data_IF_161949135085
#
_entry.id   IF_161949135085
#
_cell.length_a   1.000
_cell.length_b   1.000
_cell.length_c   1.000
_cell.angle_alpha   90.00
_cell.angle_beta   90.00
_cell.angle_gamma   90.00
#
_symmetry.space_group_name_H-M   'P 1'
#
loop_
_entity.id
_entity.type
_entity.pdbx_description
1 polymer ?
#
# COMPACT_ATOMS: atom_id res chain seq x y z
N UNK A 1 16.53 -43.99 -13.84
CA UNK A 1 15.68 -43.42 -15.04
C UNK A 1 14.85 -42.75 -13.66
N UNK A 2 15.04 -41.70 -13.66
CA UNK A 2 14.91 -39.86 -14.29
C UNK A 2 15.60 -39.44 -13.68
N UNK A 3 16.06 -37.77 -14.15
CA UNK A 3 16.54 -36.87 -13.31
C UNK A 3 16.48 -35.50 -14.16
N UNK A 4 16.47 -34.62 -13.13
CA UNK A 4 16.49 -33.24 -13.87
C UNK A 4 15.26 -32.42 -14.03
N UNK A 5 14.56 -31.80 -13.38
CA UNK A 5 14.29 -30.20 -13.87
C UNK A 5 13.79 -29.43 -12.56
N UNK A 6 14.57 -28.99 -11.59
CA UNK A 6 14.29 -27.88 -10.97
C UNK A 6 15.19 -26.97 -10.92
N UNK A 7 15.04 -26.47 -11.85
CA UNK A 7 15.50 -24.40 -12.01
C UNK A 7 14.79 -23.79 -12.14
N UNK A 8 14.45 -23.00 -11.04
CA UNK A 8 14.14 -21.31 -11.07
C UNK A 8 14.38 -20.99 -9.76
N UNK A 9 15.34 -20.96 -9.29
CA UNK A 9 15.23 -19.49 -8.52
C UNK A 9 15.40 -18.15 -8.97
N UNK A 10 14.72 -17.74 -7.89
CA UNK A 10 14.39 -16.51 -8.16
C UNK A 10 16.07 -15.84 -7.98
N UNK A 11 16.39 -14.67 -9.29
CA UNK A 11 17.58 -14.39 -8.98
C UNK A 11 17.65 -13.03 -8.33
N UNK A 12 18.39 -12.81 -7.47
CA UNK A 12 18.41 -11.57 -6.60
C UNK A 12 19.41 -10.81 -7.43
N UNK A 13 19.29 -9.94 -8.75
CA UNK A 13 20.65 -9.76 -9.30
C UNK A 13 21.27 -8.19 -8.53
N UNK A 14 22.28 -8.80 -8.01
CA UNK A 14 22.87 -7.43 -7.62
C UNK A 14 22.98 -6.15 -8.28
N UNK A 15 22.67 -4.81 -8.73
CA UNK A 15 23.07 -3.91 -9.59
C UNK A 15 24.19 -3.48 -9.01
N UNK A 16 24.99 -2.91 -9.46
CA UNK A 16 26.39 -2.28 -8.55
C UNK A 16 26.50 -1.18 -7.86
N UNK A 17 25.27 -0.45 -7.92
CA UNK A 17 24.89 0.82 -6.89
C UNK A 17 24.07 0.66 -5.36
N UNK A 18 23.96 -0.43 -4.94
CA UNK A 18 22.95 -0.75 -3.97
C UNK A 18 21.60 -0.71 -3.83
N UNK A 19 21.09 -0.48 -5.22
CA UNK A 19 19.72 -0.23 -5.73
C UNK A 19 19.31 -1.62 -5.72
N UNK A 20 18.39 -2.08 -4.83
CA UNK A 20 17.54 -3.05 -4.83
C UNK A 20 16.29 -2.87 -5.85
N UNK A 21 16.32 -4.40 -7.13
CA UNK A 21 15.11 -4.27 -7.33
C UNK A 21 14.09 -5.16 -7.25
N UNK A 22 12.65 -4.05 -6.02
CA UNK A 22 11.89 -4.94 -5.42
C UNK A 22 10.64 -5.67 -6.79
N UNK A 23 10.24 -6.69 -7.34
CA UNK A 23 8.97 -7.04 -8.33
C UNK A 23 8.33 -7.46 -6.97
N UNK A 24 6.99 -6.48 -7.00
CA UNK A 24 6.22 -6.26 -6.09
C UNK A 24 5.19 -6.52 -7.11
N UNK A 25 4.37 -7.49 -7.32
CA UNK A 25 3.26 -7.60 -8.80
C UNK A 25 2.48 -6.47 -8.69
N UNK A 26 2.13 -5.90 -9.73
CA UNK A 26 0.94 -5.17 -9.52
C UNK A 26 -0.40 -5.82 -9.28
N UNK A 27 -1.21 -5.02 -8.72
CA UNK A 27 -2.25 -5.61 -7.94
C UNK A 27 -3.49 -5.89 -9.31
N UNK A 28 -3.60 -6.90 -9.87
CA UNK A 28 -4.58 -7.79 -10.89
C UNK A 28 -6.20 -7.43 -9.86
N UNK A 29 -6.50 -6.59 -9.83
CA UNK A 29 -7.69 -6.73 -10.07
C UNK A 29 -8.25 -7.44 -11.13
N UNK A 30 -9.33 -8.74 -10.96
CA UNK A 30 -10.17 -9.62 -11.57
C UNK A 30 -11.29 -8.36 -12.06
N UNK A 31 -11.02 -8.60 -13.36
CA UNK A 31 -12.53 -8.22 -14.33
C UNK A 31 -12.91 -6.79 -14.42
N UNK A 32 -12.15 -5.78 -14.91
CA UNK A 32 -12.75 -5.04 -15.26
C UNK A 32 -11.21 -4.77 -17.12
N UNK A 33 -12.38 -5.14 -18.16
CA UNK A 33 -11.43 -4.98 -19.95
C UNK A 33 -11.41 -3.20 -19.78
N UNK A 34 -10.28 -2.57 -19.65
CA UNK A 34 -9.91 -1.07 -19.89
C UNK A 34 -9.83 -1.32 -21.65
N UNK A 35 -10.66 -0.85 -22.33
CA UNK A 35 -10.67 -1.02 -23.73
C UNK A 35 -9.70 -0.17 -24.57
N UNK A 36 -8.83 -1.16 -25.05
CA UNK A 36 -7.79 -0.56 -25.71
C UNK A 36 -8.36 0.68 -26.82
N UNK A 37 -7.29 1.83 -26.69
CA UNK A 37 -7.37 2.98 -27.64
C UNK A 37 -6.22 3.05 -28.46
N UNK A 38 -6.26 2.78 -29.61
CA UNK A 38 -5.55 3.14 -30.91
C UNK A 38 -4.47 3.16 -30.88
N UNK A 39 -3.53 1.97 -31.43
CA UNK A 39 -2.24 2.61 -31.95
C UNK A 39 -1.94 3.82 -32.95
N UNK A 40 -1.42 4.46 -32.57
CA UNK A 40 -0.71 5.53 -33.83
C UNK A 40 0.59 5.58 -34.23
N UNK A 41 1.04 5.14 -35.44
CA UNK A 41 2.43 4.78 -36.37
C UNK A 41 2.95 6.33 -36.08
N UNK A 42 3.95 6.69 -35.63
CA UNK A 42 5.01 7.60 -35.69
C UNK A 42 6.65 7.16 -35.85
N UNK A 43 6.73 7.36 -37.13
CA UNK A 43 7.68 7.54 -38.17
C UNK A 43 9.30 8.14 -36.95
N UNK A 44 10.58 6.73 -36.59
CA UNK A 44 11.34 7.25 -36.68
C UNK A 44 12.04 8.31 -37.67
N UNK A 45 12.07 9.38 -37.19
CA UNK A 45 13.43 10.26 -37.67
C UNK A 45 13.96 10.76 -36.98
N UNK A 46 15.44 10.38 -36.57
CA UNK A 46 15.94 10.76 -35.14
C UNK A 46 16.62 12.32 -35.90
N UNK A 47 16.16 13.35 -35.21
CA UNK A 47 17.22 14.23 -35.39
C UNK A 47 17.72 14.35 -33.17
N UNK A 48 18.91 14.65 -33.19
CA UNK A 48 19.76 15.03 -32.09
C UNK A 48 19.48 17.01 -31.71
N UNK A 49 18.70 16.78 -30.60
CA UNK A 49 19.03 17.96 -30.25
C UNK A 49 18.50 17.98 -28.66
N UNK A 50 19.60 18.32 -28.29
CA UNK A 50 19.50 18.41 -26.47
C UNK A 50 17.92 18.75 -25.66
N UNK A 51 17.16 18.14 -25.00
CA UNK A 51 15.75 18.86 -24.63
C UNK A 51 16.28 18.97 -22.92
N UNK A 52 16.61 20.25 -22.64
CA UNK A 52 16.47 20.65 -21.08
C UNK A 52 15.16 19.54 -20.38
N UNK A 53 15.48 19.33 -19.17
CA UNK A 53 14.73 18.78 -18.30
C UNK A 53 13.37 19.68 -18.27
N UNK A 54 12.54 18.87 -18.94
CA UNK A 54 11.42 19.52 -18.73
C UNK A 54 10.87 19.46 -16.96
N UNK A 55 10.55 19.88 -16.33
CA UNK A 55 9.65 19.95 -15.01
C UNK A 55 8.59 19.13 -15.18
N UNK A 56 8.38 18.21 -14.24
CA UNK A 56 7.10 17.47 -14.47
C UNK A 56 5.97 18.27 -13.84
N UNK A 57 4.86 19.14 -14.50
CA UNK A 57 3.75 19.49 -14.34
C UNK A 57 3.21 19.07 -13.52
N UNK A 58 3.27 18.96 -11.63
CA UNK A 58 1.96 19.15 -11.01
C UNK A 58 0.69 19.32 -11.70
N UNK A 59 -0.14 18.49 -11.73
CA UNK A 59 -1.48 18.90 -12.44
C UNK A 59 -2.35 18.52 -12.00
N UNK A 60 -3.23 19.91 -12.05
CA UNK A 60 -4.82 19.79 -10.92
C UNK A 60 -4.83 18.51 -10.60
N UNK A 61 -5.31 17.83 -9.55
CA UNK A 61 -6.13 16.34 -9.42
C UNK A 61 -7.11 16.53 -10.13
N UNK A 62 -7.43 15.35 -10.92
CA UNK A 62 -8.71 14.76 -11.79
C UNK A 62 -9.65 15.19 -11.42
N UNK A 63 -10.85 15.49 -12.07
CA UNK A 63 -11.77 15.58 -11.31
C UNK A 63 -12.25 14.01 -10.52
N UNK A 64 -11.93 12.92 -10.93
CA UNK A 64 -12.53 11.45 -9.88
C UNK A 64 -11.19 11.52 -9.16
N UNK A 65 -10.10 11.88 -8.90
CA UNK A 65 -9.52 11.97 -7.80
C UNK A 65 -10.03 12.73 -6.46
N UNK A 66 -10.82 13.76 -6.69
CA UNK A 66 -10.93 15.00 -6.10
C UNK A 66 -12.23 14.13 -5.45
N UNK A 67 -13.51 13.03 -6.53
CA UNK A 67 -14.45 12.78 -5.99
C UNK A 67 -13.73 11.83 -4.77
N UNK A 68 -12.48 10.93 -4.82
CA UNK A 68 -12.70 10.38 -4.27
C UNK A 68 -11.78 10.85 -2.66
N UNK A 69 -11.36 11.87 -3.24
CA UNK A 69 -10.65 12.58 -1.94
C UNK A 69 -11.89 12.95 -1.03
N UNK A 70 -12.65 13.65 -1.73
CA UNK A 70 -14.49 14.12 -0.70
C UNK A 70 -14.83 12.56 -0.03
N UNK A 71 -14.71 11.73 -1.01
CA UNK A 71 -15.64 10.20 -0.42
C UNK A 71 -14.55 9.54 0.74
N UNK A 72 -13.28 9.60 0.60
CA UNK A 72 -12.76 9.13 2.32
C UNK A 72 -12.44 10.58 3.01
N UNK A 73 -12.82 11.77 2.47
CA UNK A 73 -13.25 13.16 4.09
C UNK A 73 -14.67 12.74 4.35
N UNK A 74 -15.87 12.16 3.24
CA UNK A 74 -17.09 11.86 3.60
C UNK A 74 -16.86 11.13 5.21
N UNK A 75 -16.40 9.59 4.87
CA UNK A 75 -15.84 8.38 5.62
C UNK A 75 -15.60 8.94 6.83
N UNK A 76 -14.86 9.97 6.74
CA UNK A 76 -13.88 10.30 7.78
C UNK A 76 -14.81 11.13 8.79
N UNK A 77 -15.18 11.97 8.33
CA UNK A 77 -15.95 12.89 8.98
C UNK A 77 -17.51 12.35 9.64
N UNK A 78 -18.37 11.96 8.45
CA UNK A 78 -19.70 11.40 9.36
C UNK A 78 -19.46 9.92 9.34
N UNK A 79 -18.71 9.05 9.07
CA UNK A 79 -18.85 7.84 9.04
C UNK A 79 -19.16 6.81 7.79
N UNK A 80 -18.34 5.66 7.59
CA UNK A 80 -18.91 4.96 6.56
C UNK A 80 -19.87 4.75 6.07
N UNK A 81 -21.38 4.40 6.95
CA UNK A 81 -22.84 4.45 6.30
C UNK A 81 -22.72 5.99 5.67
N UNK A 82 -22.43 6.92 5.79
CA UNK A 82 -22.37 8.01 5.09
C UNK A 82 -22.12 8.54 3.82
N UNK A 83 -21.42 7.38 3.12
CA UNK A 83 -21.20 7.47 1.63
C UNK A 83 -22.31 7.28 0.85
N UNK A 84 -22.97 8.07 -0.01
CA UNK A 84 -23.77 7.76 -0.68
C UNK A 84 -23.23 9.11 -1.74
N UNK A 85 -23.71 8.51 -2.78
CA UNK A 85 -23.97 9.79 -3.98
C UNK A 85 -24.66 10.95 -3.51
N UNK A 86 -25.69 11.42 -3.31
CA UNK A 86 -26.29 12.19 -2.79
C UNK A 86 -25.57 13.32 -1.87
N UNK A 87 -25.09 12.68 -0.67
CA UNK A 87 -23.61 13.28 0.21
C UNK A 87 -22.84 13.64 -0.47
N UNK A 88 -22.30 12.82 -1.36
CA UNK A 88 -21.29 13.74 -2.25
C UNK A 88 -21.43 14.25 -3.41
N UNK A 89 -23.10 14.51 -3.79
CA UNK A 89 -23.27 15.48 -4.66
C UNK A 89 -23.34 17.30 -3.88
N UNK A 90 -23.42 16.95 -2.40
CA UNK A 90 -23.85 18.41 -1.72
C UNK A 90 -22.11 18.26 -1.57
N UNK A 91 -21.68 17.60 -1.23
CA UNK A 91 -20.41 18.30 -0.66
C UNK A 91 -19.52 18.53 -1.79
N UNK A 92 -19.53 17.93 -3.01
CA UNK A 92 -18.74 18.16 -4.21
C UNK A 92 -19.28 18.83 -5.12
N UNK A 93 -20.65 19.44 -5.35
CA UNK A 93 -21.56 20.18 -5.84
C UNK A 93 -21.48 19.31 -7.76
N UNK A 94 -20.91 18.08 -7.79
CA UNK A 94 -21.28 17.37 -8.68
C UNK A 94 -22.58 16.81 -8.67
N UNK A 95 -23.56 16.90 -10.10
CA UNK A 95 -24.45 16.27 -9.99
C UNK A 95 -24.42 14.77 -10.04
N UNK A 96 -25.33 13.75 -9.34
CA UNK A 96 -25.78 12.47 -9.28
C UNK A 96 -25.00 11.78 -10.54
N UNK A 97 -25.65 12.43 -11.75
CA UNK A 97 -25.17 11.64 -12.87
C UNK A 97 -23.86 12.11 -13.38
N UNK A 98 -23.47 12.88 -12.94
CA UNK A 98 -21.76 13.64 -12.94
C UNK A 98 -20.91 12.62 -11.74
N UNK A 99 -21.47 12.17 -10.90
CA UNK A 99 -20.62 11.21 -10.16
C UNK A 99 -20.72 10.00 -11.09
N UNK A 100 -21.51 9.43 -11.43
CA UNK A 100 -22.02 7.93 -11.80
C UNK A 100 -20.90 7.61 -13.51
N UNK A 101 -20.99 8.80 -13.39
CA UNK A 101 -19.98 8.81 -15.04
C UNK A 101 -18.25 8.76 -14.63
N UNK A 102 -18.25 8.48 -13.49
CA UNK A 102 -16.82 8.25 -13.03
C UNK A 102 -16.90 7.09 -12.07
N UNK A 103 -17.85 6.77 -11.40
CA UNK A 103 -18.13 5.54 -11.33
C UNK A 103 -19.44 5.03 -11.28
N UNK A 104 -19.67 3.75 -12.08
CA UNK A 104 -20.87 3.25 -11.70
C UNK A 104 -21.67 2.95 -11.43
N UNK A 105 -20.90 2.36 -9.88
CA UNK A 105 -21.54 2.57 -8.37
C UNK A 105 -20.74 2.74 -7.33
N UNK A 106 -21.66 2.69 -6.27
CA UNK A 106 -20.86 2.75 -5.23
C UNK A 106 -20.24 1.63 -4.42
N UNK A 107 -19.83 0.49 -5.27
CA UNK A 107 -19.14 -0.82 -5.09
C UNK A 107 -17.95 -0.24 -5.87
N UNK A 108 -18.04 0.21 -7.10
CA UNK A 108 -16.89 0.86 -8.03
C UNK A 108 -15.83 2.39 -7.29
N UNK A 109 -16.75 2.78 -7.02
CA UNK A 109 -16.30 3.88 -5.86
C UNK A 109 -15.65 3.63 -4.62
N UNK A 110 -16.13 2.36 -3.45
CA UNK A 110 -15.25 1.99 -2.78
C UNK A 110 -13.92 1.18 -2.95
N UNK A 111 -14.06 0.27 -4.43
CA UNK A 111 -13.17 -0.43 -5.38
C UNK A 111 -11.95 0.35 -5.42
N UNK A 112 -12.29 1.99 -6.12
CA UNK A 112 -11.48 2.69 -6.18
C UNK A 112 -11.03 3.67 -5.49
N UNK A 113 -11.63 3.78 -4.11
CA UNK A 113 -10.57 3.82 -2.80
C UNK A 113 -9.59 3.56 -2.82
N UNK A 114 -9.90 1.75 -2.87
CA UNK A 114 -9.42 0.96 -2.32
C UNK A 114 -7.78 0.56 -2.89
N UNK A 115 -7.67 0.67 -4.41
CA UNK A 115 -7.15 0.90 -5.22
C UNK A 115 -5.59 1.83 -5.07
N UNK A 116 -7.14 3.23 -4.80
CA UNK A 116 -5.74 4.25 -4.13
C UNK A 116 -5.13 4.39 -2.55
N UNK A 117 -5.99 3.31 -1.68
CA UNK A 117 -5.46 3.20 -0.50
C UNK A 117 -3.76 2.18 -0.79
N UNK A 118 -3.95 0.87 -1.80
CA UNK A 118 -3.06 0.13 -1.79
C UNK A 118 -2.02 0.90 -2.66
N UNK A 119 -2.17 1.92 -3.54
CA UNK A 119 -1.20 2.57 -4.21
C UNK A 119 -0.28 3.67 -3.41
N UNK A 120 -1.59 4.16 -2.40
CA UNK A 120 -0.64 5.03 -1.54
C UNK A 120 0.23 4.40 -0.65
N UNK A 121 -0.35 3.00 -0.06
CA UNK A 121 0.49 2.42 0.91
C UNK A 121 2.12 1.50 0.29
N UNK A 122 2.17 1.38 -0.83
CA UNK A 122 3.15 0.87 -1.91
C UNK A 122 4.16 2.15 -2.01
N UNK A 123 4.07 3.79 -2.40
CA UNK A 123 4.65 4.41 -2.78
C UNK A 123 5.38 5.12 -1.12
N UNK A 124 4.15 5.05 0.05
CA UNK A 124 4.98 4.75 1.60
C UNK A 124 6.41 3.94 1.70
N UNK A 125 6.46 2.64 1.49
CA UNK A 125 7.09 2.15 1.47
C UNK A 125 8.44 1.90 0.44
N UNK A 126 7.73 2.12 -0.43
CA UNK A 126 9.05 2.80 -1.52
C UNK A 126 9.70 4.05 -0.92
N UNK A 127 9.58 5.01 -0.61
CA UNK A 127 9.87 6.18 0.16
C UNK A 127 10.97 5.65 1.16
N UNK A 128 10.62 5.11 2.07
CA UNK A 128 11.36 4.73 3.48
C UNK A 128 12.12 3.65 2.96
N UNK A 129 12.05 2.61 1.72
CA UNK A 129 13.21 2.27 1.21
C UNK A 129 14.09 2.83 0.35
N UNK A 130 14.04 4.30 -0.18
CA UNK A 130 14.76 5.15 -1.02
C UNK A 130 14.89 5.57 0.19
N UNK A 131 14.39 6.46 1.04
CA UNK A 131 15.44 7.07 2.48
C UNK A 131 16.59 6.44 3.36
N UNK A 132 16.07 4.95 3.21
CA UNK A 132 17.36 4.07 3.84
C UNK A 132 17.91 4.44 4.73
N UNK A 133 16.93 5.18 5.92
CA UNK A 133 16.94 5.37 7.06
C UNK A 133 16.74 4.48 8.32
N UNK A 134 17.38 3.95 9.16
CA UNK A 134 16.87 2.77 10.02
C UNK A 134 16.63 1.17 9.65
N UNK A 135 17.24 0.85 7.96
CA UNK A 135 17.34 -0.05 6.93
C UNK A 135 18.24 -0.75 7.11
N UNK A 136 19.02 -1.32 8.28
CA UNK A 136 20.21 -1.82 8.64
C UNK A 136 19.93 -3.46 8.48
N UNK A 137 20.71 -4.09 8.61
CA UNK A 137 20.76 -6.07 9.26
C UNK A 137 19.96 -6.62 8.12
N UNK A 138 18.91 -7.75 8.78
CA UNK A 138 18.18 -8.56 7.96
C UNK A 138 16.19 -7.89 7.75
N UNK A 139 16.27 -8.43 7.04
CA UNK A 139 14.63 -8.47 6.86
C UNK A 139 14.50 -6.72 6.47
N UNK A 140 14.75 -5.81 5.91
CA UNK A 140 14.46 -4.90 5.40
C UNK A 140 13.52 -4.22 4.99
N UNK A 141 13.09 -5.43 3.91
CA UNK A 141 11.83 -5.05 3.29
C UNK A 141 10.54 -5.13 4.42
N UNK A 142 10.50 -6.00 5.39
CA UNK A 142 9.81 -5.87 6.36
C UNK A 142 9.68 -4.75 7.32
N UNK A 143 11.17 -4.63 7.43
CA UNK A 143 11.26 -3.16 8.64
C UNK A 143 11.17 -1.74 7.68
N UNK A 144 11.27 -1.97 6.22
CA UNK A 144 10.38 -0.56 5.68
C UNK A 144 8.88 -0.76 5.53
N UNK A 145 8.27 -2.03 5.46
CA UNK A 145 6.90 -2.52 5.90
C UNK A 145 6.48 -1.74 6.97
N UNK A 146 6.79 -2.23 8.21
CA UNK A 146 6.77 -2.03 9.59
C UNK A 146 6.75 0.18 9.86
N UNK A 147 7.95 0.39 9.21
CA UNK A 147 8.18 2.18 9.01
C UNK A 147 6.91 2.54 8.74
N UNK A 148 6.30 2.02 7.26
CA UNK A 148 5.30 2.68 6.16
C UNK A 148 4.70 2.46 7.13
N UNK A 149 3.75 1.62 7.55
CA UNK A 149 2.50 1.75 8.72
C UNK A 149 2.43 2.58 10.24
N UNK A 150 3.74 2.97 10.63
CA UNK A 150 3.99 3.42 11.59
C UNK A 150 4.06 5.12 11.57
N UNK A 151 5.17 5.24 10.89
CA UNK A 151 5.58 7.20 10.35
C UNK A 151 4.49 7.59 10.68
N UNK A 152 3.91 8.72 11.00
CA UNK A 152 2.98 9.74 11.37
C UNK A 152 2.77 10.33 10.02
N UNK A 153 1.52 10.06 9.91
CA UNK A 153 0.82 11.29 8.16
C UNK A 153 -0.29 11.16 8.91
N UNK A 154 -1.18 12.52 8.77
CA UNK A 154 -2.13 12.86 8.54
C UNK A 154 -3.54 12.18 7.48
N UNK A 155 -2.41 11.70 6.47
CA UNK A 155 -2.77 11.26 4.81
C UNK A 155 -2.98 9.71 5.39
N UNK A 156 -2.65 9.04 6.44
CA UNK A 156 -2.90 7.73 6.64
C UNK A 156 -4.19 7.21 7.51
N UNK A 157 -4.77 8.53 8.19
CA UNK A 157 -6.07 8.27 8.57
C UNK A 157 -7.52 8.42 7.22
N UNK A 158 -6.87 9.24 6.24
CA UNK A 158 -7.46 8.90 4.84
C UNK A 158 -7.85 7.46 4.34
N UNK A 159 -6.53 7.21 4.57
CA UNK A 159 -6.34 5.88 3.98
C UNK A 159 -7.49 4.33 4.57
N UNK A 160 -7.40 4.16 5.43
CA UNK A 160 -8.54 3.24 6.58
C UNK A 160 -9.81 3.88 6.01
N UNK A 161 -10.47 4.72 5.54
CA UNK A 161 -11.67 5.16 5.58
C UNK A 161 -12.00 4.20 4.21
N UNK A 162 -11.11 3.61 3.07
CA UNK A 162 -11.60 3.10 2.20
C UNK A 162 -11.78 1.25 2.74
N UNK A 163 -11.22 0.82 3.90
CA UNK A 163 -11.47 -0.43 4.36
C UNK A 163 -12.82 -0.34 5.25
N UNK A 164 -12.84 0.92 5.85
CA UNK A 164 -14.12 1.26 6.62
C UNK A 164 -15.45 1.05 5.81
N UNK A 165 -15.50 1.87 4.83
CA UNK A 165 -16.27 2.12 4.10
C UNK A 165 -16.29 0.58 3.00
N UNK A 166 -15.68 -0.24 2.70
CA UNK A 166 -15.77 -1.49 2.42
C UNK A 166 -16.61 -2.36 3.14
N UNK A 167 -15.94 -2.69 4.45
CA UNK A 167 -16.79 -3.00 5.61
C UNK A 167 -18.22 -3.14 5.97
N UNK A 168 -18.46 -1.78 5.64
CA UNK A 168 -19.66 -1.13 6.08
C UNK A 168 -20.71 -1.48 5.05
N UNK A 169 -20.38 -1.64 3.75
CA UNK A 169 -20.55 -1.97 2.38
C UNK A 169 -21.17 -2.88 2.03
N UNK A 170 -20.08 -3.93 1.83
CA UNK A 170 -19.71 -4.90 1.59
C UNK A 170 -18.44 -5.73 1.75
N UNK A 171 -17.99 -6.51 2.81
CA UNK A 171 -16.52 -7.16 3.18
C UNK A 171 -16.15 -8.06 2.15
N UNK A 172 -16.84 -8.27 1.17
CA UNK A 172 -16.57 -9.28 -0.17
C UNK A 172 -15.53 -8.44 -1.03
N UNK A 173 -15.33 -6.70 -0.72
CA UNK A 173 -14.81 -5.84 -1.57
C UNK A 173 -13.49 -6.09 -1.20
N UNK A 174 -13.43 -6.61 0.06
CA UNK A 174 -11.72 -6.79 0.43
C UNK A 174 -10.90 -7.43 0.00
N UNK A 175 -11.58 -8.78 -0.75
CA UNK A 175 -10.59 -9.47 -1.48
C UNK A 175 -9.57 -9.31 -1.98
N UNK A 176 -9.21 -8.04 -2.68
CA UNK A 176 -7.91 -7.91 -3.21
C UNK A 176 -6.80 -7.72 -1.84
N UNK A 177 -7.17 -6.86 -0.84
CA UNK A 177 -6.65 -6.98 0.45
C UNK A 177 -6.08 -8.22 1.08
N UNK A 178 -7.02 -9.21 1.59
CA UNK A 178 -7.14 -10.50 1.66
C UNK A 178 -5.74 -11.44 1.03
N UNK A 179 -5.89 -11.43 -0.30
CA UNK A 179 -5.21 -11.50 -1.14
C UNK A 179 -3.21 -11.13 -0.99
N UNK A 180 -3.05 -10.10 -1.00
CA UNK A 180 -2.18 -9.13 -0.52
C UNK A 180 -1.60 -9.39 0.93
N UNK A 181 -2.87 -9.51 2.27
CA UNK A 181 -1.97 -10.01 3.13
C UNK A 181 -1.92 -11.25 3.37
N UNK A 182 -2.19 -12.27 2.23
CA UNK A 182 -1.98 -13.98 2.39
C UNK A 182 -0.20 -13.73 1.92
N UNK A 183 -0.42 -13.03 1.18
CA UNK A 183 1.52 -13.10 0.58
C UNK A 183 2.32 -11.96 1.51
N UNK A 184 1.85 -11.18 2.50
CA UNK A 184 2.59 -10.79 3.27
C UNK A 184 2.90 -12.04 4.78
N UNK A 185 1.82 -12.38 4.73
CA UNK A 185 2.39 -13.94 5.70
C UNK A 185 3.20 -14.33 5.52
N UNK A 186 3.35 -15.14 4.62
CA UNK A 186 4.05 -15.77 3.41
C UNK A 186 5.57 -14.89 3.15
N UNK A 187 5.50 -13.81 3.34
CA UNK A 187 7.09 -13.00 3.74
C UNK A 187 7.29 -12.97 5.20
N UNK A 188 6.25 -12.94 6.12
CA UNK A 188 6.91 -12.87 7.49
C UNK A 188 7.40 -14.24 7.92
N UNK A 189 6.76 -15.24 7.82
CA UNK A 189 6.91 -16.90 7.89
C UNK A 189 8.51 -16.95 7.60
N UNK A 190 8.71 -16.51 6.60
CA UNK A 190 10.39 -16.26 6.19
C UNK A 190 11.40 -15.34 6.72
N UNK A 191 10.96 -14.81 7.81
CA UNK A 191 11.69 -13.87 8.42
C UNK A 191 12.73 -14.59 9.12
N UNK A 192 13.74 -13.46 8.49
CA UNK A 192 15.42 -14.30 9.48
C UNK A 192 15.68 -13.76 10.74
N UNK A 193 14.14 -12.84 11.25
CA UNK A 193 14.13 -12.70 12.53
C UNK A 193 13.42 -13.69 13.27
N UNK A 194 12.92 -14.65 12.85
CA UNK A 194 12.24 -15.35 13.05
C UNK A 194 10.08 -15.16 12.91
N UNK A 195 9.36 -16.12 12.64
CA UNK A 195 8.53 -15.86 11.96
C UNK A 195 7.14 -15.48 13.10
N UNK A 196 7.35 -15.76 14.26
CA UNK A 196 6.35 -15.54 15.65
C UNK A 196 6.75 -13.95 15.45
N UNK A 197 8.20 -13.50 15.84
CA UNK A 197 8.56 -11.94 16.32
C UNK A 197 8.26 -11.65 15.02
N UNK A 198 8.13 -11.49 13.65
CA UNK A 198 7.90 -10.96 12.44
C UNK A 198 6.32 -10.30 12.61
N UNK A 199 5.58 -12.02 13.31
CA UNK A 199 3.71 -11.66 13.23
C UNK A 199 3.63 -10.58 14.15
N UNK A 200 4.44 -10.92 15.41
CA UNK A 200 3.88 -9.89 16.61
C UNK A 200 4.37 -8.45 16.10
N UNK A 201 5.16 -8.01 15.14
CA UNK A 201 5.83 -7.03 15.18
C UNK A 201 4.54 -6.32 14.07
N UNK A 202 4.54 -6.93 13.49
CA UNK A 202 3.19 -6.57 11.93
C UNK A 202 2.05 -6.36 12.69
N UNK A 203 1.42 -7.18 13.62
CA UNK A 203 0.03 -6.73 14.28
C UNK A 203 0.20 -5.94 15.32
N UNK A 204 1.27 -5.76 15.99
CA UNK A 204 1.53 -4.38 17.16
C UNK A 204 1.52 -3.29 16.33
N UNK A 205 2.49 -2.91 15.24
CA UNK A 205 2.21 -1.95 13.98
C UNK A 205 0.93 -1.55 13.78
N UNK A 206 0.35 -2.52 13.24
CA UNK A 206 -1.43 -2.46 12.96
C UNK A 206 -2.38 -2.17 14.17
N UNK A 207 -2.35 -2.86 15.27
CA UNK A 207 -2.94 -2.15 16.13
C UNK A 207 -2.81 -0.73 16.83
N UNK A 208 -1.11 -0.18 17.14
CA UNK A 208 -1.00 0.99 17.21
C UNK A 208 -1.26 1.91 16.33
N UNK A 209 -1.65 1.82 14.85
CA UNK A 209 -2.00 2.46 13.69
C UNK A 209 -3.46 2.71 13.91
N UNK A 210 -4.08 2.17 14.54
CA UNK A 210 -5.89 2.03 14.83
C UNK A 210 -6.01 2.42 16.14
N UNK A 211 -4.86 2.03 17.08
CA UNK A 211 -5.25 2.88 18.57
C UNK A 211 -5.72 4.14 18.23
N UNK A 212 -4.50 4.93 17.38
CA UNK A 212 -4.12 6.17 17.04
C UNK A 212 -5.68 6.67 16.09
N UNK A 213 -6.14 6.05 15.10
CA UNK A 213 -7.04 6.28 14.25
C UNK A 213 -7.91 6.50 15.27
N UNK A 214 -9.08 5.93 15.94
CA UNK A 214 -10.23 5.81 16.96
C UNK A 214 -9.85 6.74 18.11
N UNK A 215 -8.73 7.37 18.17
CA UNK A 215 -8.89 8.38 19.42
C UNK A 215 -8.47 7.37 20.50
N UNK A 216 -8.27 6.36 20.83
CA UNK A 216 -8.20 5.66 21.67
C UNK A 216 -6.89 5.65 22.33
N UNK A 217 -6.00 6.11 21.33
CA UNK A 217 -4.57 6.14 22.36
C UNK A 217 -4.07 8.04 21.40
N UNK A 218 -3.35 8.40 22.53
CA UNK A 218 -2.74 9.79 22.66
C UNK A 218 -1.32 9.57 22.97
N UNK A 219 -0.27 9.97 22.06
CA UNK A 219 1.35 9.28 22.64
C UNK A 219 2.01 11.08 22.24
N UNK A 220 2.67 10.97 22.66
CA UNK A 220 4.36 12.21 22.30
C UNK A 220 4.69 11.63 21.09
N UNK A 221 5.61 12.32 20.21
CA UNK A 221 6.36 11.58 19.53
C UNK A 221 7.38 11.03 20.02
N UNK A 222 8.14 11.46 20.68
CA UNK A 222 8.93 10.80 21.45
C UNK A 222 8.15 9.24 22.38
N UNK A 223 7.43 9.10 22.67
CA UNK A 223 6.28 7.52 22.51
C UNK A 223 6.71 6.98 21.16
N UNK A 224 6.25 7.20 20.63
CA UNK A 224 5.62 6.90 19.17
C UNK A 224 6.76 6.75 18.82
N UNK A 225 8.20 7.08 18.67
CA UNK A 225 9.53 6.62 17.95
C UNK A 225 10.05 5.66 19.03
N UNK A 226 9.63 5.46 20.27
CA UNK A 226 10.39 4.77 21.30
C UNK A 226 9.65 3.30 21.03
N UNK A 227 8.28 3.26 20.73
CA UNK A 227 7.92 1.96 20.14
C UNK A 227 7.88 1.45 18.90
N UNK A 228 8.34 2.79 17.73
CA UNK A 228 9.09 2.22 16.62
C UNK A 228 10.29 1.42 16.67
N UNK A 229 11.14 2.13 17.92
CA UNK A 229 12.62 1.40 17.85
C UNK A 229 12.22 -0.17 18.48
N UNK A 230 12.05 0.06 19.25
CA UNK A 230 11.41 -1.45 19.93
C UNK A 230 10.48 -3.06 19.00
N UNK A 231 9.59 -2.25 18.21
CA UNK A 231 9.03 -3.06 16.87
C UNK A 231 9.91 -3.03 16.02
N UNK A 232 11.07 -2.06 15.64
CA UNK A 232 12.27 -2.63 14.82
C UNK A 232 13.13 -4.36 15.55
N UNK A 233 13.47 -3.57 16.53
CA UNK A 233 14.42 -4.55 17.75
C UNK A 233 13.86 -5.89 17.05
N UNK A 234 12.40 -6.31 17.14
CA UNK A 234 11.84 -7.63 17.13
C UNK A 234 12.45 -8.15 15.65
N UNK A 235 12.55 -7.10 14.73
CA UNK A 235 12.89 -7.84 13.37
C UNK A 235 14.56 -8.34 12.88
N UNK A 236 15.15 -7.88 14.36
CA UNK A 236 16.31 -8.62 14.48
C UNK A 236 16.54 -10.07 14.75
N UNK A 237 17.82 -10.59 14.03
CA UNK A 237 17.76 -12.23 14.55
C UNK A 237 18.09 -12.12 15.95
N UNK A 238 17.95 -13.20 16.06
CA UNK A 238 18.08 -13.44 17.76
C UNK A 238 19.43 -14.51 17.87
N UNK A 239 20.84 -14.47 18.36
CA UNK A 239 21.90 -15.40 18.88
C UNK A 239 21.57 -16.45 18.90
N UNK A 240 21.48 -17.66 18.13
CA UNK A 240 21.63 -19.06 18.27
C UNK A 240 20.29 -19.83 17.80
N UNK A 241 19.27 -18.81 17.50
CA UNK A 241 17.99 -19.13 16.69
C UNK A 241 18.29 -20.04 15.46
N UNK A 242 18.44 -21.19 14.87
CA UNK A 242 18.40 -21.66 13.39
C UNK A 242 17.09 -21.60 13.18
N UNK A 243 16.79 -21.13 11.77
CA UNK A 243 16.07 -20.26 11.72
C UNK A 243 14.73 -21.17 10.76
N UNK A 244 14.47 -22.12 11.40
CA UNK A 244 13.26 -23.05 11.13
C UNK A 244 12.39 -23.10 12.05
N UNK A 245 11.80 -22.12 12.50
CA UNK A 245 10.68 -22.26 13.83
C UNK A 245 9.44 -21.43 13.18
N UNK A 246 9.16 -21.71 12.04
CA UNK A 246 7.80 -21.46 11.32
C UNK A 246 6.80 -22.21 11.97
N UNK A 247 6.13 -21.92 12.89
CA UNK A 247 5.34 -22.66 13.89
C UNK A 247 3.77 -22.63 12.76
N UNK A 248 3.76 -21.41 11.66
CA UNK A 248 2.79 -21.01 10.95
C UNK A 248 3.48 -22.10 9.58
N UNK A 249 2.78 -23.06 9.24
CA UNK A 249 3.56 -24.17 8.23
C UNK A 249 2.66 -23.52 7.05
#
# INVERSE_FOLDING_TARGET
MWRRTLSRCSKIDTLPSGRYEIQISPIRFLGFTLKKRHTRHVDMTIKNGAKKPTKSRGGRPSKRDYILEQAEQLVLDKGAAQLTFDALTETTGISKGGLLYHFESKEALIMSMLERYAGQRERRIAQVLEDGNGLYGCDQDLKAILLAEISESKERLVLDSAILAAVANNPELLAPIRERNAELWQRLDMAKAGSIRARIAWKAAMGHRLLLQFGLLHETPEQSEAFATELLALLEPVAGSDADDSVFG
#
